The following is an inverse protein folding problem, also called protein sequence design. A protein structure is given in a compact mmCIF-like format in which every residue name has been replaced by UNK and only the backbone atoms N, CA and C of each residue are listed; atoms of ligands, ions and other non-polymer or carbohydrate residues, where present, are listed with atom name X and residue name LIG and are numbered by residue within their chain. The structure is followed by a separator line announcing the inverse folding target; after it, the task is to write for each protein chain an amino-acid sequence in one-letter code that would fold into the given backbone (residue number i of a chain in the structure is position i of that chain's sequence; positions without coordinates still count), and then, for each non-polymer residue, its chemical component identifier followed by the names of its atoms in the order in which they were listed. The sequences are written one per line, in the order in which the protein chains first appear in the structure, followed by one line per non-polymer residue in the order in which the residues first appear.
data_IF_453546337369
#
_entry.id   IF_453546337369
#
_cell.length_a   1.000
_cell.length_b   1.000
_cell.length_c   1.000
_cell.angle_alpha   90.00
_cell.angle_beta   90.00
_cell.angle_gamma   90.00
#
_symmetry.space_group_name_H-M   'P 1'
#
loop_
_entity.id
_entity.type
_entity.pdbx_description
1 polymer ?
#
# COMPACT_ATOMS: atom_id res chain seq x y z
N UNK A 1 12.63 5.01 29.97
CA UNK A 1 13.47 5.14 28.50
C UNK A 1 12.20 5.44 28.07
N UNK A 2 11.82 6.48 27.78
CA UNK A 2 10.65 6.59 25.99
C UNK A 2 11.86 6.84 24.87
N UNK A 3 11.58 6.02 24.21
CA UNK A 3 12.61 6.34 22.73
C UNK A 3 11.98 7.56 22.32
N UNK A 4 12.12 8.21 22.44
CA UNK A 4 12.75 9.89 22.06
C UNK A 4 12.88 10.22 20.57
N UNK A 5 12.69 9.05 19.85
CA UNK A 5 12.86 9.82 18.01
C UNK A 5 10.95 10.00 18.41
N UNK A 6 11.09 11.49 18.10
CA UNK A 6 10.00 11.55 17.85
C UNK A 6 9.40 11.60 16.03
N UNK A 7 8.46 10.63 16.54
CA UNK A 7 7.72 10.28 15.36
C UNK A 7 7.67 11.16 14.02
N UNK A 8 7.94 11.12 12.93
CA UNK A 8 7.67 12.28 11.71
C UNK A 8 6.27 11.95 11.42
N UNK A 9 5.80 11.13 11.74
CA UNK A 9 3.94 10.74 11.45
C UNK A 9 3.37 11.38 13.21
N UNK A 10 1.90 11.43 13.02
CA UNK A 10 1.41 11.60 14.09
C UNK A 10 0.60 10.03 13.79
N UNK A 11 0.24 9.39 12.58
CA UNK A 11 -0.61 8.21 12.96
C UNK A 11 0.56 6.77 12.75
N UNK A 12 -0.06 5.80 13.50
CA UNK A 12 0.62 4.41 13.45
C UNK A 12 0.52 3.45 12.32
N UNK A 13 1.22 3.41 11.36
CA UNK A 13 0.82 3.12 10.08
C UNK A 13 1.08 0.88 9.87
N UNK A 14 -0.03 0.52 8.98
CA UNK A 14 0.41 -1.43 8.68
C UNK A 14 0.12 -0.95 7.03
N UNK A 15 0.74 -2.10 6.59
CA UNK A 15 0.56 -2.18 5.43
C UNK A 15 0.16 -3.58 5.15
N UNK A 16 -0.73 -3.92 4.22
CA UNK A 16 -1.46 -5.29 3.74
C UNK A 16 -1.37 -5.07 2.67
N UNK A 17 -0.48 -5.86 1.70
CA UNK A 17 -0.86 -6.51 0.35
C UNK A 17 -2.25 -7.49 0.04
N UNK A 18 -3.18 -7.12 -1.07
CA UNK A 18 -4.14 -7.90 -0.58
C UNK A 18 -3.84 -9.47 -0.94
N UNK A 19 -4.81 -10.38 -0.63
CA UNK A 19 -4.78 -11.44 -0.37
C UNK A 19 -4.27 -12.23 -1.64
N UNK A 20 -4.12 -13.21 -2.52
CA UNK A 20 -4.09 -14.13 -3.77
C UNK A 20 -5.36 -13.75 -4.29
N UNK A 21 -5.43 -13.24 -5.75
CA UNK A 21 -6.54 -12.97 -6.46
C UNK A 21 -6.69 -13.51 -7.33
N UNK A 22 -8.01 -13.85 -7.93
CA UNK A 22 -8.34 -14.44 -9.41
C UNK A 22 -7.28 -14.01 -10.36
N UNK A 23 -6.74 -13.05 -10.55
CA UNK A 23 -5.88 -12.75 -11.74
C UNK A 23 -4.51 -13.15 -11.35
N UNK A 24 -4.02 -13.18 -9.52
CA UNK A 24 -3.29 -13.93 -9.52
C UNK A 24 -3.16 -15.53 -9.99
N UNK A 25 -3.54 -16.09 -9.67
CA UNK A 25 -3.91 -17.51 -10.28
C UNK A 25 -3.80 -18.13 -11.89
N UNK A 26 -4.39 -16.49 -12.79
CA UNK A 26 -4.43 -16.57 -14.08
C UNK A 26 -3.21 -16.17 -14.62
N UNK A 27 -2.50 -16.00 -13.71
CA UNK A 27 -1.21 -15.26 -14.09
C UNK A 27 -1.19 -13.66 -14.75
N UNK A 28 -2.56 -12.78 -14.56
CA UNK A 28 -2.74 -11.93 -15.26
C UNK A 28 -2.11 -10.50 -14.64
N UNK A 29 -1.58 -9.76 -14.82
CA UNK A 29 -1.11 -8.25 -14.86
C UNK A 29 -2.70 -7.60 -15.01
N UNK A 30 -3.29 -7.09 -14.32
CA UNK A 30 -4.27 -6.01 -13.56
C UNK A 30 -3.75 -5.11 -13.09
N UNK A 31 -3.89 -3.97 -13.95
CA UNK A 31 -3.42 -2.64 -13.32
C UNK A 31 -4.23 -1.45 -13.79
N UNK A 32 -5.27 -1.16 -14.63
CA UNK A 32 -5.81 -0.62 -15.49
C UNK A 32 -7.33 -0.37 -14.37
N UNK A 33 -7.85 0.79 -14.21
CA UNK A 33 -9.06 1.22 -13.16
C UNK A 33 -10.37 0.45 -14.12
N UNK A 34 -10.21 0.44 -15.36
CA UNK A 34 -11.35 -0.28 -15.97
C UNK A 34 -11.47 -1.74 -15.74
N UNK A 35 -10.23 -2.72 -15.51
CA UNK A 35 -10.49 -3.63 -15.14
C UNK A 35 -10.20 -4.50 -13.69
N UNK A 36 -9.35 -3.33 -12.87
CA UNK A 36 -9.19 -3.64 -11.52
C UNK A 36 -10.29 -3.29 -10.53
N UNK A 37 -11.31 -2.51 -10.76
CA UNK A 37 -12.50 -2.70 -10.28
C UNK A 37 -13.06 -3.98 -10.37
N UNK A 38 -13.63 -4.49 -11.02
CA UNK A 38 -14.12 -5.68 -12.13
C UNK A 38 -14.72 -7.16 -11.16
N UNK A 39 -15.75 -7.18 -10.81
CA UNK A 39 -15.80 -8.00 -9.24
C UNK A 39 -15.46 -9.58 -9.56
N UNK A 40 -15.23 -10.13 -10.79
CA UNK A 40 -14.04 -10.94 -10.78
C UNK A 40 -12.63 -11.37 -10.53
N UNK A 41 -12.40 -9.93 -10.51
CA UNK A 41 -10.63 -9.89 -9.99
C UNK A 41 -10.64 -9.35 -8.80
N UNK A 42 -11.65 -10.23 -7.83
CA UNK A 42 -11.59 -10.29 -6.38
C UNK A 42 -10.50 -11.46 -6.14
N UNK A 43 -10.50 -11.23 -4.51
CA UNK A 43 -9.85 -12.39 -4.02
C UNK A 43 -10.28 -14.32 -4.56
N UNK A 44 -9.28 -14.74 -4.50
CA UNK A 44 -9.61 -16.62 -4.82
C UNK A 44 -10.15 -16.56 -3.07
N UNK A 45 -9.87 -18.16 -3.22
CA UNK A 45 -10.49 -18.72 -2.08
C UNK A 45 -8.87 -18.36 -0.97
N UNK A 46 -8.16 -19.21 -1.71
CA UNK A 46 -6.32 -19.21 -0.54
C UNK A 46 -6.37 -17.24 -0.12
N UNK A 47 -6.47 -16.51 -1.14
CA UNK A 47 -6.50 -14.74 -0.53
C UNK A 47 -7.97 -14.64 0.42
N UNK A 48 -8.98 -14.89 0.32
CA UNK A 48 -9.86 -14.82 1.34
C UNK A 48 -9.22 -15.17 2.83
N UNK A 49 -8.78 -16.96 2.92
CA UNK A 49 -8.28 -17.15 4.01
C UNK A 49 -6.44 -16.52 4.49
N UNK A 50 -6.00 -15.90 3.59
CA UNK A 50 -5.02 -14.89 4.02
C UNK A 50 -5.33 -13.65 4.39
N UNK A 51 -6.42 -13.02 4.25
CA UNK A 51 -7.20 -12.02 4.22
C UNK A 51 -7.48 -11.94 5.73
N UNK A 52 -8.02 -13.14 5.99
CA UNK A 52 -8.34 -13.08 7.26
C UNK A 52 -7.26 -13.68 8.55
N UNK A 53 -6.04 -14.20 8.24
CA UNK A 53 -5.35 -14.25 8.68
C UNK A 53 -4.21 -12.80 9.19
N UNK A 54 -4.00 -12.19 8.35
CA UNK A 54 -3.69 -10.46 8.52
C UNK A 54 -4.48 -10.06 9.22
N UNK A 55 -5.87 -10.47 8.86
CA UNK A 55 -7.05 -9.43 10.15
C UNK A 55 -6.67 -9.86 11.69
N UNK A 56 -6.76 -11.16 11.90
CA UNK A 56 -6.60 -11.82 13.23
C UNK A 56 -5.03 -11.36 13.44
N UNK A 57 -3.95 -10.95 12.77
CA UNK A 57 -2.48 -10.41 13.21
C UNK A 57 -2.44 -9.17 13.47
N UNK A 58 -3.31 -8.52 12.41
CA UNK A 58 -3.73 -6.90 12.76
C UNK A 58 -4.47 -6.75 13.66
N UNK A 59 -5.49 -7.34 14.59
CA UNK A 59 -6.19 -7.26 15.88
C UNK A 59 -5.45 -7.61 17.05
N UNK A 60 -4.26 -8.80 16.67
CA UNK A 60 -3.53 -8.78 17.77
C UNK A 60 -2.56 -7.88 18.20
N UNK A 61 -1.89 -7.36 16.80
CA UNK A 61 -0.78 -6.34 17.24
C UNK A 61 -1.28 -4.99 17.77
N UNK A 62 -3.05 -5.05 17.64
CA UNK A 62 -3.51 -3.86 18.03
C UNK A 62 -3.72 -3.66 19.51
N UNK A 63 -4.08 -5.01 20.08
CA UNK A 63 -4.36 -5.54 21.65
C UNK A 63 -2.84 -5.66 22.23
N UNK A 64 -2.11 -5.53 21.74
CA UNK A 64 -0.37 -5.65 21.95
C UNK A 64 0.32 -4.64 22.42
N UNK A 65 -0.66 -3.17 21.34
CA UNK A 65 0.10 -1.79 21.46
C UNK A 65 -1.50 -1.52 22.42
N UNK A 66 -2.14 -2.30 22.76
CA UNK A 66 -3.57 -1.08 23.88
C UNK A 66 -4.14 -0.40 22.99
N UNK A 67 -4.15 -0.34 21.29
CA UNK A 67 -5.10 0.86 20.26
C UNK A 67 -6.03 -0.37 20.50
N UNK A 68 -7.21 0.53 20.99
CA UNK A 68 -9.24 0.39 20.93
C UNK A 68 -9.63 0.68 19.30
N UNK A 69 -10.21 -0.14 19.08
CA UNK A 69 -10.74 -0.07 17.55
C UNK A 69 -11.28 1.16 17.35
N UNK A 70 -12.03 1.62 18.17
CA UNK A 70 -12.71 3.10 17.65
C UNK A 70 -11.62 4.21 16.78
N UNK A 71 -9.85 3.81 17.13
CA UNK A 71 -8.81 4.54 16.46
C UNK A 71 -8.32 3.78 15.54
N UNK A 72 -8.97 2.66 14.97
CA UNK A 72 -8.61 1.74 13.81
C UNK A 72 -9.17 2.52 12.23
N UNK A 73 -8.33 3.09 11.25
CA UNK A 73 -9.27 3.24 10.50
C UNK A 73 -8.23 2.39 9.26
N UNK A 74 -9.44 1.58 8.25
CA UNK A 74 -9.21 0.87 6.88
C UNK A 74 -9.26 1.52 5.85
N UNK A 75 -7.67 2.34 5.20
CA UNK A 75 -7.60 2.96 4.08
C UNK A 75 -7.07 1.66 2.82
N UNK A 76 -8.15 2.12 1.79
CA UNK A 76 -8.15 0.65 0.63
C UNK A 76 -8.00 1.21 -0.61
N UNK A 77 -7.05 0.49 -1.31
CA UNK A 77 -6.98 0.79 -3.03
C UNK A 77 -9.11 0.96 -3.54
N UNK A 78 -9.47 1.00 -4.28
CA UNK A 78 -10.89 0.63 -5.28
C UNK A 78 -11.18 -0.42 -6.21
N UNK A 79 -9.67 -1.19 -6.14
CA UNK A 79 -9.62 -2.29 -6.94
C UNK A 79 -10.57 -3.37 -6.28
N UNK A 80 -11.08 -4.49 -6.94
CA UNK A 80 -11.67 -5.53 -6.50
C UNK A 80 -11.13 -6.15 -5.48
N UNK A 81 -10.24 -6.88 -5.35
CA UNK A 81 -8.80 -7.75 -4.75
C UNK A 81 -8.75 -7.07 -3.52
N UNK A 82 -8.73 -5.70 -3.10
CA UNK A 82 -8.20 -5.04 -2.09
C UNK A 82 -9.39 -4.40 -1.33
N UNK A 83 -10.24 -4.02 -2.10
CA UNK A 83 -11.57 -4.02 -1.58
C UNK A 83 -12.28 -5.28 -0.80
N UNK A 84 -12.19 -6.45 -1.69
CA UNK A 84 -12.60 -7.43 -0.69
C UNK A 84 -11.45 -8.12 0.35
N UNK A 85 -9.96 -7.92 0.37
CA UNK A 85 -9.05 -7.68 1.25
C UNK A 85 -9.76 -6.97 2.66
N UNK A 86 -9.91 -5.84 2.50
CA UNK A 86 -10.47 -4.82 3.37
C UNK A 86 -11.44 -5.07 4.23
N UNK A 87 -12.38 -5.38 3.38
CA UNK A 87 -13.95 -5.94 3.79
C UNK A 87 -13.42 -7.28 4.74
N UNK A 88 -13.13 -8.39 4.26
CA UNK A 88 -12.64 -9.72 5.27
C UNK A 88 -11.53 -8.86 6.10
N UNK A 89 -11.05 -8.33 6.49
CA UNK A 89 -10.27 -7.58 7.86
C UNK A 89 -11.14 -6.97 8.34
N UNK A 90 -12.14 -5.75 8.03
CA UNK A 90 -13.13 -5.36 8.50
C UNK A 90 -13.96 -6.55 9.89
N UNK A 91 -14.24 -7.21 8.79
CA UNK A 91 -15.11 -8.37 9.42
C UNK A 91 -14.30 -9.08 10.81
N UNK A 92 -13.16 -9.05 10.64
CA UNK A 92 -12.63 -9.69 11.87
C UNK A 92 -12.28 -8.95 13.14
N UNK A 93 -12.07 -7.59 12.77
CA UNK A 93 -12.39 -6.67 13.64
C UNK A 93 -13.58 -5.97 14.32
N UNK A 94 -14.51 -7.16 13.29
CA UNK A 94 -16.25 -6.54 14.00
C UNK A 94 -16.48 -5.05 14.01
N UNK A 95 -15.75 -4.18 12.45
CA UNK A 95 -16.04 -2.83 12.04
C UNK A 95 -17.15 -2.64 10.77
N UNK A 96 -18.24 -2.33 10.74
CA UNK A 96 -18.61 -2.07 9.92
C UNK A 96 -17.87 -1.75 8.48
N UNK A 97 -18.11 -2.33 7.03
CA UNK A 97 -16.95 -1.95 5.96
C UNK A 97 -17.87 -0.22 5.48
N UNK A 98 -19.19 -0.19 5.76
CA UNK A 98 -19.84 1.19 5.08
C UNK A 98 -19.73 1.99 6.67
N UNK A 99 -18.73 1.28 7.52
CA UNK A 99 -18.55 2.76 8.89
C UNK A 99 -17.79 3.97 7.86
N UNK A 100 -17.46 5.07 8.41
CA UNK A 100 -16.65 5.88 8.10
C UNK A 100 -14.84 5.61 8.27
N UNK A 101 -14.60 4.03 9.34
CA UNK A 101 -13.52 3.48 9.67
C UNK A 101 -12.58 3.02 8.52
N UNK A 102 -13.30 2.73 7.36
CA UNK A 102 -13.38 2.05 6.03
C UNK A 102 -13.37 3.35 4.84
N UNK A 103 -12.21 3.82 4.65
CA UNK A 103 -12.27 4.84 3.63
C UNK A 103 -11.52 4.07 2.18
N UNK A 104 -11.96 4.45 1.16
CA UNK A 104 -11.53 3.98 -0.50
C UNK A 104 -10.93 5.38 -0.30
N UNK A 105 -9.37 4.92 -1.10
CA UNK A 105 -8.89 6.28 -1.68
C UNK A 105 -8.37 5.72 -3.22
N UNK A 106 -8.43 5.96 -3.96
CA UNK A 106 -7.72 6.02 -5.23
C UNK A 106 -6.20 5.93 -5.32
N UNK A 107 -5.86 6.90 -4.52
CA UNK A 107 -4.24 6.84 -4.71
C UNK A 107 -3.36 5.73 -4.14
N UNK A 108 -4.14 4.48 -3.44
CA UNK A 108 -3.32 3.57 -3.64
C UNK A 108 -3.65 2.40 -4.19
N UNK A 109 -4.06 2.95 -5.99
CA UNK A 109 -4.53 1.61 -6.65
C UNK A 109 -2.81 1.18 -7.25
N UNK A 110 -3.58 -0.12 -7.31
CA UNK A 110 -2.09 0.02 -8.14
C UNK A 110 -1.22 0.58 -9.47
N UNK A 111 0.02 0.37 -9.80
CA UNK A 111 0.53 1.17 -10.48
C UNK A 111 0.13 0.77 -11.96
N UNK A 112 -0.07 1.41 -12.99
CA UNK A 112 -1.08 1.51 -13.73
C UNK A 112 0.46 0.95 -14.85
N UNK A 113 0.17 -0.04 -15.45
CA UNK A 113 1.58 -0.39 -16.43
C UNK A 113 1.48 0.05 -17.90
N UNK A 114 0.51 0.26 -18.38
CA UNK A 114 -0.19 0.94 -19.61
C UNK A 114 -1.06 -0.32 -20.11
N UNK A 115 -1.08 0.31 -21.44
CA UNK A 115 -2.00 -1.12 -22.19
C UNK A 115 -1.31 -1.87 -22.42
N UNK A 116 0.05 -2.32 -23.02
CA UNK A 116 1.06 -3.19 -22.84
C UNK A 116 1.04 -4.29 -22.33
N UNK A 117 1.21 -3.91 -21.09
CA UNK A 117 1.07 -4.78 -20.27
C UNK A 117 -0.15 -5.56 -19.94
N UNK A 118 -0.83 -4.48 -19.89
CA UNK A 118 -2.88 -4.87 -19.07
C UNK A 118 -3.00 -6.22 -19.92
N UNK A 119 -3.82 -7.24 -19.13
CA UNK A 119 -3.80 -8.39 -19.18
C UNK A 119 -2.78 -9.24 -19.66
N UNK A 120 -1.91 -8.97 -19.39
CA UNK A 120 -0.58 -10.01 -20.05
C UNK A 120 -0.28 -10.80 -18.88
N UNK A 121 0.81 -11.49 -19.28
CA UNK A 121 1.46 -12.55 -18.10
C UNK A 121 2.07 -11.76 -17.29
N UNK A 122 1.94 -12.52 -15.99
CA UNK A 122 2.89 -11.50 -15.18
C UNK A 122 4.47 -11.90 -14.78
N UNK A 123 4.53 -12.80 -15.83
CA UNK A 123 6.18 -12.97 -16.50
C UNK A 123 7.01 -11.71 -17.41
N UNK A 124 6.01 -10.85 -17.38
CA UNK A 124 6.46 -9.29 -17.65
C UNK A 124 6.97 -8.41 -17.03
N UNK A 125 6.69 -8.74 -15.51
CA UNK A 125 7.50 -7.96 -14.71
C UNK A 125 8.76 -7.54 -14.67
N UNK A 126 9.97 -8.47 -14.70
CA UNK A 126 11.28 -8.41 -15.16
C UNK A 126 11.47 -7.05 -16.30
N UNK A 127 10.56 -6.93 -16.95
CA UNK A 127 10.77 -5.61 -17.84
C UNK A 127 10.74 -4.81 -17.50
N UNK A 128 9.66 -4.38 -16.50
CA UNK A 128 8.94 -3.03 -15.79
C UNK A 128 9.99 -2.64 -14.85
N UNK A 129 11.20 -3.88 -14.14
CA UNK A 129 11.77 -4.01 -13.13
C UNK A 129 13.07 -2.95 -13.87
N UNK A 130 13.04 -3.84 -14.66
CA UNK A 130 14.55 -2.94 -15.77
C UNK A 130 14.81 -1.91 -16.06
N UNK A 131 13.50 -1.09 -16.32
CA UNK A 131 12.75 -0.12 -16.62
C UNK A 131 12.85 0.84 -15.67
N UNK A 132 12.56 0.48 -14.39
CA UNK A 132 12.31 0.99 -13.33
C UNK A 132 13.89 1.40 -12.34
N UNK A 133 14.90 0.04 -12.64
CA UNK A 133 16.25 0.55 -12.38
C UNK A 133 17.42 1.35 -13.56
N UNK A 134 16.78 1.29 -14.49
CA UNK A 134 17.07 2.48 -15.32
C UNK A 134 16.74 3.87 -15.16
N UNK A 135 15.84 3.85 -15.09
CA UNK A 135 15.57 5.41 -14.39
C UNK A 135 14.01 5.35 -14.19
N UNK A 136 13.68 5.35 -12.91
CA UNK A 136 12.36 5.22 -11.96
C UNK A 136 11.40 6.51 -12.28
N UNK A 137 12.04 7.48 -13.06
CA UNK A 137 11.26 9.08 -13.70
C UNK A 137 10.52 8.38 -14.90
N UNK A 138 11.00 7.81 -15.63
CA UNK A 138 10.07 6.89 -16.73
C UNK A 138 9.31 5.40 -16.34
N UNK A 139 8.13 5.45 -16.85
CA UNK A 139 7.30 4.70 -17.07
C UNK A 139 7.15 4.21 -18.17
N UNK A 140 6.54 2.70 -18.21
CA UNK A 140 5.89 1.99 -19.33
C UNK A 140 5.17 2.73 -20.13
N UNK A 141 5.46 2.67 -21.66
CA UNK A 141 4.06 3.51 -22.75
C UNK A 141 2.82 3.58 -22.09
N UNK A 142 2.25 4.84 -22.07
CA UNK A 142 1.07 4.92 -21.26
C UNK A 142 0.68 4.32 -20.15
N UNK A 143 1.42 4.23 -19.39
CA UNK A 143 1.79 3.95 -17.74
C UNK A 143 2.49 5.21 -16.94
N UNK A 144 2.62 4.57 -15.66
CA UNK A 144 2.91 5.16 -14.49
C UNK A 144 4.48 4.80 -14.54
N UNK A 145 5.26 5.90 -14.43
CA UNK A 145 6.27 5.59 -13.70
C UNK A 145 6.25 5.26 -11.99
N UNK A 146 7.28 4.93 -11.27
CA UNK A 146 8.30 4.54 -10.06
C UNK A 146 7.49 6.18 -9.14
N UNK A 147 8.32 7.33 -9.85
CA UNK A 147 7.85 8.34 -9.37
C UNK A 147 6.34 8.90 -9.34
N UNK A 148 5.81 8.47 -10.51
CA UNK A 148 4.09 9.07 -10.49
C UNK A 148 3.53 8.24 -9.46
N UNK A 149 3.83 7.18 -9.03
CA UNK A 149 3.15 6.36 -8.17
C UNK A 149 3.27 6.65 -6.74
N UNK A 150 4.29 7.15 -6.42
CA UNK A 150 5.29 7.63 -4.82
C UNK A 150 4.86 8.71 -5.48
N UNK A 151 4.23 9.99 -6.11
CA UNK A 151 3.83 11.06 -6.00
C UNK A 151 2.27 11.14 -5.33
N UNK A 152 1.33 10.09 -5.97
CA UNK A 152 0.48 9.94 -5.51
C UNK A 152 -0.10 9.68 -4.29
N UNK A 153 1.01 8.21 -3.83
CA UNK A 153 1.02 8.01 -2.52
C UNK A 153 1.49 9.17 -1.35
N UNK A 154 2.36 9.84 -1.47
CA UNK A 154 2.53 10.82 -0.84
C UNK A 154 1.53 11.69 -0.36
N UNK A 155 0.43 11.96 -1.55
CA UNK A 155 -0.38 12.50 -1.23
C UNK A 155 -1.83 11.98 -0.43
N UNK A 156 -1.97 10.60 -0.69
CA UNK A 156 -2.44 9.88 0.08
C UNK A 156 -1.98 9.86 1.58
N UNK A 157 -0.76 9.96 2.02
CA UNK A 157 -0.49 9.78 3.18
C UNK A 157 -0.56 11.09 4.04
N UNK A 158 -0.27 12.13 3.07
CA UNK A 158 -0.88 13.41 3.45
C UNK A 158 -1.95 13.66 4.44
N UNK A 159 -3.04 12.87 3.29
CA UNK A 159 -4.29 13.01 3.68
C UNK A 159 -4.77 12.48 4.65
N UNK A 160 -4.05 11.03 4.79
CA UNK A 160 -4.70 10.30 6.11
C UNK A 160 -3.91 11.07 7.40
N UNK A 161 -3.19 11.54 7.26
CA UNK A 161 -2.44 12.52 8.66
C UNK A 161 -3.19 13.72 8.84
N UNK A 162 -3.51 14.00 7.44
CA UNK A 162 -4.58 15.65 7.79
C UNK A 162 -6.10 15.69 8.33
N UNK A 163 -6.43 14.20 8.24
CA UNK A 163 -7.79 13.69 8.12
C UNK A 163 -7.88 13.26 9.56
N UNK A 164 -6.80 11.79 9.82
CA UNK A 164 -7.12 11.04 10.66
C UNK A 164 -5.85 11.52 12.11
N UNK A 165 -5.68 11.61 13.79
CA UNK A 165 -5.22 11.85 14.91
C UNK A 165 -4.96 10.95 15.93
N UNK A 166 -3.67 10.41 15.67
CA UNK A 166 -3.14 9.13 17.12
C UNK A 166 -4.18 8.07 16.74
N UNK A 167 -4.56 7.87 15.47
CA UNK A 167 -4.97 6.37 15.04
C UNK A 167 -3.93 5.49 14.31
N UNK A 168 -4.47 4.21 14.70
CA UNK A 168 -3.69 3.01 13.97
C UNK A 168 -4.37 2.74 12.61
N UNK A 169 -3.56 3.35 11.19
CA UNK A 169 -4.27 2.94 10.08
C UNK A 169 -3.37 1.87 9.08
N UNK A 170 -4.53 0.78 8.93
CA UNK A 170 -4.24 -0.35 8.26
C UNK A 170 -4.48 0.24 6.31
N UNK A 171 -2.87 -0.12 5.64
CA UNK A 171 -3.30 0.58 4.79
C UNK A 171 -3.72 -0.50 3.42
N UNK A 172 -4.57 -1.08 2.96
CA UNK A 172 -4.85 -2.34 1.93
C UNK A 172 -4.17 -1.77 0.33
N UNK A 173 -3.32 -2.41 -0.37
CA UNK A 173 -2.97 -1.93 -1.53
C UNK A 173 -2.46 -3.08 -2.12
N UNK A 174 -0.90 -2.60 -3.01
CA UNK A 174 -0.58 -4.02 -3.76
C UNK A 174 0.56 -3.81 -4.28
N UNK A 175 1.24 -4.76 -4.85
CA UNK A 175 2.56 -5.05 -5.07
C UNK A 175 3.66 -3.84 -4.74
N UNK A 176 3.49 -3.40 -5.85
CA UNK A 176 4.36 -1.96 -6.20
C UNK A 176 4.18 -1.02 -5.18
N UNK A 177 3.11 0.01 -4.90
CA UNK A 177 2.28 0.67 -4.35
C UNK A 177 3.32 0.70 -2.73
N UNK A 178 2.79 -0.69 -2.34
CA UNK A 178 3.34 -0.68 -0.81
C UNK A 178 5.07 -0.87 -1.11
N UNK A 179 5.53 -1.27 -2.12
CA UNK A 179 7.13 -1.67 -1.87
C UNK A 179 7.75 -0.43 -2.13
N UNK A 180 6.86 0.84 -2.83
CA UNK A 180 7.52 2.32 -3.30
C UNK A 180 7.17 2.88 -1.66
N UNK A 181 5.70 2.97 -0.90
CA UNK A 181 5.60 3.36 0.17
C UNK A 181 6.10 3.03 1.41
N UNK A 182 7.24 1.93 1.20
CA UNK A 182 8.08 1.36 2.47
C UNK A 182 9.12 1.99 2.24
N UNK A 183 9.55 2.19 1.39
CA UNK A 183 11.12 2.76 0.40
C UNK A 183 11.08 4.35 1.03
N UNK A 184 10.18 5.19 0.35
CA UNK A 184 9.74 6.37 0.79
C UNK A 184 10.11 6.73 2.06
N UNK A 185 8.81 5.79 2.71
CA UNK A 185 9.02 6.31 4.46
C UNK A 185 10.10 5.95 5.54
N UNK A 186 10.71 4.75 4.73
CA UNK A 186 12.19 4.74 5.07
C UNK A 186 13.55 5.33 5.41
N UNK A 187 13.70 5.97 3.82
CA UNK A 187 14.37 6.89 3.53
C UNK A 187 13.74 8.46 4.19
N UNK A 188 12.24 8.96 4.29
CA UNK A 188 12.26 9.96 5.21
C UNK A 188 12.47 9.56 6.39
N UNK A 189 12.14 8.46 7.01
CA UNK A 189 13.05 8.20 8.23
C UNK A 189 14.26 8.70 8.60
N UNK A 190 14.92 8.35 7.94
CA UNK A 190 16.25 8.24 7.87
C UNK A 190 17.23 9.71 7.52
N UNK A 191 16.44 10.69 7.10
CA UNK A 191 16.49 12.16 7.03
C UNK A 191 16.49 12.34 8.47
N UNK A 192 17.81 12.59 9.42
CA UNK A 192 17.75 13.63 10.46
C UNK A 192 17.89 14.83 10.52
N UNK A 193 16.90 15.83 10.86
CA UNK A 193 17.67 17.27 11.34
C UNK A 193 17.44 18.39 10.50
N UNK A 194 16.35 17.98 9.73
CA UNK A 194 15.42 18.82 9.45
C UNK A 194 13.94 19.30 10.39
N UNK A 195 13.63 20.47 10.48
CA UNK A 195 12.28 20.57 11.08
C UNK A 195 10.79 20.99 9.73
N UNK A 196 11.56 20.02 8.50
CA UNK A 196 10.73 19.71 7.47
C UNK A 196 9.68 18.72 7.80
N UNK A 197 8.09 18.75 7.75
CA UNK A 197 6.90 17.85 7.84
C UNK A 197 7.36 16.74 6.96
N UNK A 198 6.18 16.02 7.09
CA UNK A 198 6.27 14.58 6.53
C UNK A 198 6.60 15.29 5.06
N UNK A 199 5.36 16.07 4.47
CA UNK A 199 5.51 16.32 2.82
C UNK A 199 7.10 16.51 2.43
N UNK A 200 8.31 17.56 2.95
CA UNK A 200 9.43 17.62 2.73
C UNK A 200 10.01 16.71 2.51
N UNK A 201 9.93 15.58 3.64
CA UNK A 201 10.93 14.41 3.79
C UNK A 201 10.49 13.33 2.88
N UNK A 202 9.21 13.30 2.13
CA UNK A 202 8.92 12.42 0.73
C UNK A 202 9.31 13.18 -0.19
N UNK A 203 9.29 14.35 -0.26
CA UNK A 203 9.94 14.94 -1.31
C UNK A 203 11.69 14.91 -1.57
N UNK A 204 11.95 14.97 -0.32
CA UNK A 204 13.49 15.04 -0.58
C UNK A 204 14.33 13.26 -0.60
N UNK A 205 12.84 12.54 -0.77
CA UNK A 205 13.28 10.93 -0.78
C UNK A 205 12.95 10.30 -2.31
N UNK A 206 12.62 11.79 -3.08
CA UNK A 206 11.68 11.31 -4.52
C UNK A 206 13.50 11.39 -5.23
N UNK A 207 14.43 10.85 -4.96
CA UNK A 207 15.70 10.51 -6.00
C UNK A 207 15.25 9.38 -6.75
N UNK A 208 16.12 9.59 -7.68
CA UNK A 208 16.69 7.83 -8.39
C UNK A 208 17.28 6.82 -7.22
N UNK A 209 18.44 6.95 -6.56
CA UNK A 209 19.13 6.21 -5.93
C UNK A 209 17.95 5.65 -4.89
N UNK A 210 17.05 6.41 -4.51
CA UNK A 210 15.87 5.65 -3.86
C UNK A 210 14.74 4.82 -4.44
N UNK A 211 14.19 5.78 -5.22
CA UNK A 211 12.85 5.23 -5.80
C UNK A 211 13.01 4.02 -6.70
N UNK A 212 14.38 3.68 -7.04
CA UNK A 212 14.93 2.19 -7.46
C UNK A 212 15.28 1.20 -6.53
N UNK A 213 15.15 1.49 -5.42
CA UNK A 213 15.58 0.58 -4.44
C UNK A 213 13.94 0.22 -4.14
N UNK A 214 13.00 0.45 -4.14
CA UNK A 214 11.72 -0.07 -4.01
C UNK A 214 11.43 -1.75 -3.59
N UNK A 215 12.10 -2.39 -4.51
CA UNK A 215 12.22 -3.97 -4.71
C UNK A 215 12.81 -4.64 -3.08
N UNK A 216 13.61 -3.96 -2.28
CA UNK A 216 14.05 -4.38 -1.40
C UNK A 216 12.69 -4.67 -0.35
N UNK A 217 11.95 -3.54 -0.73
CA UNK A 217 10.64 -3.72 0.27
C UNK A 217 9.66 -4.91 0.37
N UNK A 218 10.10 -6.28 -0.98
CA UNK A 218 8.77 -7.21 -1.42
C UNK A 218 7.72 -7.73 -0.41
N UNK A 219 6.38 -7.70 -0.23
CA UNK A 219 5.49 -8.57 0.13
C UNK A 219 4.86 -9.28 -0.23
N UNK A 220 4.53 -10.15 0.05
CA UNK A 220 3.84 -11.58 -0.37
C UNK A 220 2.29 -11.30 -0.08
N UNK A 221 1.36 -12.02 -1.20
CA UNK A 221 0.24 -11.85 -0.99
C UNK A 221 -0.50 -11.76 0.52
N UNK A 222 -1.15 -10.99 0.98
CA UNK A 222 -1.57 -11.20 2.39
C UNK A 222 -0.56 -10.80 3.70
N UNK A 223 0.59 -10.56 3.43
CA UNK A 223 1.25 -10.08 4.06
C UNK A 223 1.18 -9.06 4.82
N UNK A 224 0.79 -9.01 5.65
CA UNK A 224 0.60 -7.41 6.93
C UNK A 224 2.49 -7.32 7.41
N UNK A 225 2.66 -5.59 7.48
CA UNK A 225 3.92 -5.48 8.05
C UNK A 225 3.46 -3.87 8.42
N UNK A 226 4.00 -3.34 9.71
CA UNK A 226 4.37 -2.14 10.21
C UNK A 226 4.77 -1.29 9.45
N UNK A 227 4.41 -0.11 9.32
CA UNK A 227 5.31 0.92 8.37
C UNK A 227 5.74 1.56 9.00
N UNK A 228 7.17 1.85 9.14
CA UNK A 228 8.43 2.55 10.00
C UNK A 228 8.30 2.30 11.59
#
# INVERSE_FOLDING_TARGET
MEDSSASFVGNRYWVLRHGKSIPNERGLIVSSMENGVLPEYQLAPDGVAQAQLAGQSFLKQLEESKISLDKVRICYSPFSRTTHTAKVVAQVLSIPFDSPQCKMMETLRERYFGPTFELKSHDKYPEIWDLDEKDPFMGPEGGESADDVVSRLATAMLSMEAEFQRCAILVVSHGDPLQMLQNIMHSAKQQSGGDGGLAERIQMSRVASVLSQHRKFALLTGELRPLV
#
